data_IF_380722082032
#
_entry.id   IF_380722082032
#
_cell.length_a   1.000
_cell.length_b   1.000
_cell.length_c   1.000
_cell.angle_alpha   90.00
_cell.angle_beta   90.00
_cell.angle_gamma   90.00
#
_symmetry.space_group_name_H-M   'P 1'
#
loop_
_entity.id
_entity.type
_entity.pdbx_description
1 polymer ?
#
# COMPACT_ATOMS: atom_id res chain seq x y z
N UNK A 1 -14.27 1.32 0.76
CA UNK A 1 -15.06 -0.21 1.86
C UNK A 1 -14.68 -0.84 3.11
N UNK A 2 -13.00 -1.13 3.13
CA UNK A 2 -12.52 -1.85 3.89
C UNK A 2 -12.74 -0.73 5.69
N UNK A 3 -12.62 0.10 5.23
CA UNK A 3 -12.24 1.23 6.41
C UNK A 3 -13.91 0.79 7.06
N UNK A 4 -14.82 1.38 6.20
CA UNK A 4 -16.49 1.36 6.48
C UNK A 4 -16.72 0.22 7.02
N UNK A 5 -16.47 -1.17 6.53
CA UNK A 5 -16.73 -2.92 7.07
C UNK A 5 -15.63 -2.99 8.07
N UNK A 6 -14.81 -2.04 8.64
CA UNK A 6 -14.16 -2.02 10.16
C UNK A 6 -14.73 -1.42 11.25
N UNK A 7 -15.77 -0.41 10.42
CA UNK A 7 -16.73 0.42 11.60
C UNK A 7 -16.16 1.79 11.63
N UNK A 8 -15.37 2.40 10.67
CA UNK A 8 -15.22 3.88 10.19
C UNK A 8 -15.94 4.91 9.91
N UNK A 9 -16.27 5.51 9.67
CA UNK A 9 -16.88 6.81 9.01
C UNK A 9 -16.31 7.42 7.96
N UNK A 10 -16.31 6.88 6.59
CA UNK A 10 -15.40 7.34 5.55
C UNK A 10 -15.54 9.18 4.87
N UNK A 11 -14.77 9.36 5.02
CA UNK A 11 -14.72 11.23 4.09
C UNK A 11 -13.52 10.63 3.06
N UNK A 12 -14.08 10.99 1.88
CA UNK A 12 -13.52 11.31 0.83
C UNK A 12 -13.18 12.81 0.60
N UNK A 13 -11.29 12.57 0.37
CA UNK A 13 -10.64 14.07 -0.28
C UNK A 13 -10.68 14.12 -1.71
N UNK A 14 -11.26 15.38 -1.97
CA UNK A 14 -11.04 15.82 -3.28
C UNK A 14 -9.87 15.76 -4.12
N UNK A 15 -10.12 15.09 -5.38
CA UNK A 15 -9.26 15.75 -6.44
C UNK A 15 -9.25 17.00 -7.38
N UNK A 16 -7.95 16.91 -7.34
CA UNK A 16 -7.66 18.38 -8.28
C UNK A 16 -7.60 17.96 -9.68
N UNK A 17 -7.71 19.59 -10.38
CA UNK A 17 -7.66 19.42 -12.13
C UNK A 17 -6.42 18.39 -12.46
N UNK A 18 -5.63 18.35 -12.08
CA UNK A 18 -4.23 17.54 -12.61
C UNK A 18 -4.36 16.16 -12.14
N UNK A 19 -5.62 15.48 -11.30
CA UNK A 19 -5.74 14.41 -10.55
C UNK A 19 -4.79 13.95 -9.41
N UNK A 20 -4.40 15.36 -8.67
CA UNK A 20 -3.33 15.52 -7.73
C UNK A 20 -4.27 15.50 -6.23
N UNK A 21 -4.32 15.11 -5.05
CA UNK A 21 -4.53 15.24 -3.98
C UNK A 21 -5.18 16.52 -3.50
N UNK A 22 -6.44 17.24 -3.59
CA UNK A 22 -6.63 18.26 -3.06
C UNK A 22 -6.44 18.66 -1.58
N UNK A 23 -5.43 19.13 -1.44
CA UNK A 23 -4.42 19.45 -0.32
C UNK A 23 -4.91 20.60 0.95
N UNK A 24 -5.66 21.40 0.43
CA UNK A 24 -6.58 22.04 1.26
C UNK A 24 -8.34 22.04 1.64
N UNK A 25 -8.94 21.05 0.64
CA UNK A 25 -9.60 20.01 1.06
C UNK A 25 -9.56 19.13 2.57
N UNK A 26 -8.07 18.75 2.14
CA UNK A 26 -7.78 18.15 3.25
C UNK A 26 -7.40 18.56 4.42
N UNK A 27 -6.75 19.66 4.32
CA UNK A 27 -6.91 20.80 5.63
C UNK A 27 -8.39 21.04 6.37
N UNK A 28 -8.78 21.23 5.33
CA UNK A 28 -10.67 21.52 5.62
C UNK A 28 -11.03 20.22 6.80
N UNK A 29 -11.11 18.93 6.39
CA UNK A 29 -10.99 17.63 6.99
C UNK A 29 -10.71 17.74 8.34
N UNK A 30 -9.18 17.61 8.31
CA UNK A 30 -8.48 17.81 9.52
C UNK A 30 -9.14 18.71 10.55
N UNK A 31 -9.40 19.56 10.00
CA UNK A 31 -9.97 20.96 10.98
C UNK A 31 -11.33 20.26 11.20
N UNK A 32 -11.93 19.71 10.65
CA UNK A 32 -13.19 19.42 11.22
C UNK A 32 -13.61 18.37 11.97
N UNK A 33 -12.55 17.21 11.84
CA UNK A 33 -12.53 15.56 12.35
C UNK A 33 -11.20 15.77 13.93
N UNK A 34 -10.52 16.46 13.58
CA UNK A 34 -9.25 16.85 14.31
C UNK A 34 -8.99 15.06 14.92
N UNK A 35 -8.92 15.32 16.31
CA UNK A 35 -8.40 13.85 16.75
C UNK A 35 -9.22 12.70 16.70
N UNK A 36 -10.48 12.58 15.64
CA UNK A 36 -11.68 11.50 15.48
C UNK A 36 -10.47 11.06 14.35
N UNK A 37 -9.59 11.77 13.68
CA UNK A 37 -9.28 10.77 12.38
C UNK A 37 -8.12 10.21 12.86
N UNK A 38 -8.59 8.69 12.25
CA UNK A 38 -8.28 7.57 12.26
C UNK A 38 -6.69 7.46 11.19
N UNK A 39 -7.31 7.36 10.35
CA UNK A 39 -5.82 7.17 9.15
C UNK A 39 -6.72 8.11 7.78
N UNK A 40 -5.45 8.32 6.85
CA UNK A 40 -5.47 8.16 5.73
C UNK A 40 -5.45 7.16 4.63
N UNK A 41 -6.19 6.58 3.64
CA UNK A 41 -5.55 5.71 2.77
C UNK A 41 -5.43 6.32 0.94
N UNK A 42 -4.56 6.09 0.83
CA UNK A 42 -4.05 6.46 -0.36
C UNK A 42 -3.21 5.75 -1.45
N UNK A 43 -3.60 5.84 -2.57
CA UNK A 43 -2.40 4.74 -3.68
C UNK A 43 -1.72 5.55 -4.40
N UNK A 44 -0.43 5.47 -4.14
CA UNK A 44 1.11 6.19 -4.59
C UNK A 44 1.95 5.18 -5.54
N UNK A 45 2.16 5.35 -6.77
CA UNK A 45 1.14 6.61 -7.34
C UNK A 45 0.10 6.01 -7.46
N UNK A 46 -0.68 7.52 -7.87
CA UNK A 46 -1.95 7.18 -8.01
C UNK A 46 -2.52 6.71 -9.19
N UNK A 47 -4.31 6.09 -9.01
CA UNK A 47 -4.96 5.42 -9.78
C UNK A 47 -5.07 6.28 -11.21
N UNK A 48 -4.59 7.64 -11.08
CA UNK A 48 -4.43 8.37 -12.19
C UNK A 48 -3.34 8.24 -13.01
N UNK A 49 -2.62 7.44 -12.38
CA UNK A 49 -0.96 7.95 -12.72
C UNK A 49 -0.21 9.09 -12.47
N UNK A 50 -1.07 9.98 -11.45
CA UNK A 50 -0.13 11.15 -10.84
C UNK A 50 1.23 10.73 -10.10
N UNK A 51 2.24 11.12 -9.84
CA UNK A 51 3.08 11.29 -8.87
C UNK A 51 2.61 12.25 -7.76
N UNK A 52 2.16 12.12 -6.82
CA UNK A 52 1.83 13.06 -5.92
C UNK A 52 3.19 14.16 -5.33
N UNK A 53 3.65 15.08 -5.93
CA UNK A 53 4.20 15.75 -5.20
C UNK A 53 3.95 15.98 -4.11
N UNK A 54 3.23 16.44 -3.15
CA UNK A 54 2.90 16.73 -2.08
C UNK A 54 2.43 15.94 -0.98
N UNK A 55 3.00 14.58 -1.22
CA UNK A 55 2.39 13.34 -0.27
C UNK A 55 2.96 13.37 0.62
N UNK A 56 4.18 13.96 1.24
CA UNK A 56 5.09 13.48 2.29
C UNK A 56 4.39 14.82 2.98
N UNK A 57 4.06 15.93 2.46
CA UNK A 57 3.19 16.95 3.59
C UNK A 57 1.59 16.67 3.58
N UNK A 58 1.30 15.97 2.69
CA UNK A 58 -0.17 15.02 2.93
C UNK A 58 -0.14 14.07 4.27
N UNK A 59 1.05 13.25 4.57
CA UNK A 59 1.33 12.12 5.12
C UNK A 59 1.58 12.94 6.70
N UNK A 60 2.11 14.35 6.69
CA UNK A 60 2.39 14.81 7.96
C UNK A 60 1.36 15.61 8.34
N UNK A 61 0.38 16.05 7.34
CA UNK A 61 -0.31 16.55 8.08
C UNK A 61 -1.41 15.43 8.70
N UNK A 62 -1.73 14.47 8.55
CA UNK A 62 -2.17 14.06 8.98
C UNK A 62 -1.75 13.14 10.45
N UNK A 63 -0.83 13.17 10.52
CA UNK A 63 0.15 12.33 11.47
C UNK A 63 0.52 13.26 12.43
N UNK A 64 -0.01 15.17 12.02
CA UNK A 64 -0.28 16.13 13.43
C UNK A 64 -1.75 16.12 13.91
N UNK A 65 -2.59 15.10 13.31
CA UNK A 65 -3.87 15.16 13.33
C UNK A 65 -4.02 13.84 14.63
N UNK A 66 -2.67 13.16 14.46
CA UNK A 66 -3.02 11.92 15.12
C UNK A 66 -3.06 10.31 14.15
N UNK A 67 -3.46 10.95 13.05
CA UNK A 67 -4.35 9.60 12.13
C UNK A 67 -2.94 8.79 11.75
N UNK A 68 -3.39 7.60 11.20
CA UNK A 68 -2.27 7.04 10.54
C UNK A 68 -2.46 6.94 8.95
N UNK A 69 -0.97 6.73 8.30
CA UNK A 69 -1.34 6.57 6.44
C UNK A 69 -1.02 5.13 6.31
N UNK A 70 -2.12 4.83 5.25
CA UNK A 70 -1.98 3.31 4.62
C UNK A 70 -1.95 4.16 3.50
N UNK A 71 -0.97 3.45 2.94
CA UNK A 71 -0.44 3.27 1.39
C UNK A 71 -0.92 2.17 0.72
N UNK A 72 -1.91 2.16 -0.21
CA UNK A 72 -2.01 1.30 -1.03
C UNK A 72 -0.99 0.64 -2.23
N UNK A 73 -0.62 -0.65 -1.96
CA UNK A 73 0.75 -0.98 -2.67
C UNK A 73 0.35 -1.37 -4.24
N UNK A 74 -0.90 -1.46 -4.85
CA UNK A 74 -1.08 -1.74 -5.78
C UNK A 74 -0.43 -1.44 -6.97
N UNK A 75 0.21 -0.34 -6.91
CA UNK A 75 0.94 0.57 -8.15
C UNK A 75 2.83 0.48 -7.35
N UNK A 76 2.95 -0.33 -6.70
CA UNK A 76 4.37 -0.48 -6.16
C UNK A 76 5.44 -1.52 -6.98
N UNK A 77 4.68 -1.47 -8.35
CA UNK A 77 5.80 -1.56 -9.64
C UNK A 77 6.33 -0.08 -10.26
N UNK A 78 5.65 0.87 -9.82
CA UNK A 78 6.21 2.11 -10.43
C UNK A 78 7.46 2.34 -9.11
N UNK A 79 7.46 1.95 -8.07
CA UNK A 79 8.66 2.20 -7.09
C UNK A 79 9.22 1.27 -6.55
N UNK A 80 9.31 -0.06 -7.06
CA UNK A 80 10.15 -1.03 -6.71
C UNK A 80 11.97 -0.30 -6.90
N UNK A 81 12.75 -0.82 -5.86
CA UNK A 81 14.06 -0.10 -6.05
C UNK A 81 14.54 1.08 -6.32
N UNK A 82 12.98 2.40 -6.12
CA UNK A 82 13.47 3.30 -6.12
C UNK A 82 12.79 4.20 -4.67
N UNK A 83 11.72 3.42 -4.19
CA UNK A 83 11.16 4.63 -3.13
C UNK A 83 10.36 3.22 -2.81
N UNK A 84 10.72 3.36 -0.87
CA UNK A 84 9.52 2.97 -0.04
C UNK A 84 8.63 3.45 0.67
N UNK A 85 7.27 2.82 0.11
CA UNK A 85 6.51 3.64 1.10
C UNK A 85 6.31 4.13 2.69
N UNK A 86 7.20 3.50 2.90
CA UNK A 86 7.78 3.85 4.50
C UNK A 86 8.60 5.29 4.69
N UNK A 87 8.97 5.73 3.51
CA UNK A 87 9.86 7.05 3.02
C UNK A 87 9.09 8.05 2.94
N UNK A 88 7.72 7.76 2.58
CA UNK A 88 6.64 8.81 2.17
C UNK A 88 5.97 9.14 3.55
N UNK A 89 6.24 8.28 4.36
CA UNK A 89 5.43 8.33 5.55
C UNK A 89 4.38 7.53 5.97
N UNK A 90 4.46 6.29 4.85
CA UNK A 90 3.50 5.09 5.36
C UNK A 90 4.07 4.34 6.63
N UNK A 91 2.94 4.38 7.31
CA UNK A 91 2.47 3.30 8.73
C UNK A 91 2.44 2.36 8.07
N UNK A 92 1.34 1.97 7.54
CA UNK A 92 0.99 0.91 6.65
C UNK A 92 1.20 0.65 5.11
N UNK A 93 1.07 -0.59 4.50
CA UNK A 93 1.14 -0.74 3.11
C UNK A 93 1.20 -2.04 2.91
N UNK A 94 -0.08 -2.58 2.03
CA UNK A 94 0.09 -4.12 1.55
C UNK A 94 0.49 -4.21 0.53
N UNK A 95 1.54 -5.41 -0.43
CA UNK A 95 1.85 -5.56 -1.72
C UNK A 95 0.70 -6.31 -2.67
N UNK A 96 0.78 -5.95 -3.61
CA UNK A 96 0.23 -6.57 -4.49
C UNK A 96 0.88 -7.78 -5.71
N UNK A 97 1.13 -8.97 -4.70
CA UNK A 97 2.37 -9.69 -5.42
C UNK A 97 1.63 -10.18 -6.88
N UNK A 98 0.80 -10.13 -7.43
CA UNK A 98 0.36 -10.51 -8.20
C UNK A 98 0.00 -9.50 -9.66
N UNK A 99 0.88 -8.17 -9.36
CA UNK A 99 0.70 -6.96 -9.67
C UNK A 99 2.81 -6.89 -9.85
N UNK A 100 3.10 -6.64 -8.99
CA UNK A 100 4.37 -6.67 -9.19
C UNK A 100 5.84 -7.34 -8.65
N UNK A 101 5.29 -8.82 -8.14
CA UNK A 101 6.20 -10.13 -8.21
C UNK A 101 5.46 -11.29 -8.89
N UNK A 102 5.11 -11.31 -9.63
CA UNK A 102 5.08 -12.06 -10.79
C UNK A 102 4.34 -13.30 -10.52
N UNK A 103 3.78 -13.49 -9.20
CA UNK A 103 2.15 -14.29 -9.29
C UNK A 103 0.81 -14.34 -9.81
N UNK A 104 0.57 -15.37 -10.11
CA UNK A 104 -0.57 -15.91 -10.94
C UNK A 104 -1.96 -14.85 -10.13
N UNK A 105 -2.87 -14.32 -10.87
CA UNK A 105 -4.06 -13.77 -10.43
C UNK A 105 -4.83 -14.92 -10.90
N UNK A 106 -5.22 -15.30 -11.72
CA UNK A 106 -5.59 -15.99 -12.80
C UNK A 106 -7.42 -15.81 -13.03
N UNK A 107 -7.30 -14.70 -13.46
CA UNK A 107 -8.58 -13.60 -13.63
C UNK A 107 -9.64 -13.74 -12.26
N UNK A 108 -9.10 -13.41 -10.59
CA UNK A 108 -9.28 -13.45 -9.83
C UNK A 108 -8.87 -14.51 -8.88
N UNK A 109 -8.21 -15.47 -9.38
CA UNK A 109 -7.78 -16.88 -8.09
C UNK A 109 -7.19 -16.68 -7.09
N UNK A 110 -5.93 -16.90 -6.76
CA UNK A 110 -5.48 -16.94 -5.45
C UNK A 110 -4.73 -16.06 -5.04
N UNK A 111 -5.36 -15.37 -3.99
CA UNK A 111 -5.13 -14.13 -2.87
C UNK A 111 -3.80 -14.39 -2.64
N UNK A 112 -2.83 -13.77 -2.51
CA UNK A 112 -1.55 -13.23 -1.46
C UNK A 112 -1.18 -11.50 -1.48
N UNK A 113 -1.48 -11.05 -0.31
CA UNK A 113 -1.26 -9.98 -0.01
C UNK A 113 -0.58 -9.49 1.17
N UNK A 114 0.76 -9.71 1.51
CA UNK A 114 1.82 -9.27 2.24
C UNK A 114 0.89 -7.77 2.64
N UNK A 115 1.22 -7.43 4.02
CA UNK A 115 1.02 -6.16 4.99
C UNK A 115 2.03 -5.99 5.62
N UNK A 116 3.06 -5.06 5.76
CA UNK A 116 3.71 -4.66 6.29
C UNK A 116 3.57 -3.44 6.86
N UNK A 117 3.84 -3.28 8.02
CA UNK A 117 3.69 -1.89 9.29
C UNK A 117 4.84 -1.80 9.82
N UNK A 118 4.82 -0.08 10.77
CA UNK A 118 5.81 0.16 11.32
C UNK A 118 5.63 -0.51 12.40
N UNK A 119 6.90 -0.30 13.24
CA UNK A 119 6.52 -0.91 14.63
C UNK A 119 5.71 -0.79 15.51
N UNK A 120 5.40 0.59 15.82
CA UNK A 120 3.92 0.86 16.63
C UNK A 120 3.26 0.30 16.29
N UNK A 121 2.69 -0.40 15.26
CA UNK A 121 1.70 -0.79 14.96
C UNK A 121 1.31 -2.30 15.10
N UNK A 122 2.86 -2.62 15.39
CA UNK A 122 3.10 -4.65 15.08
C UNK A 122 1.92 -5.46 16.54
N UNK A 123 1.55 -4.38 17.75
CA UNK A 123 1.40 -4.85 18.38
C UNK A 123 -0.77 -4.79 17.72
N UNK A 124 -1.23 -4.89 17.00
CA UNK A 124 -2.02 -4.32 16.72
C UNK A 124 -2.26 -5.35 14.84
N UNK A 125 -1.21 -6.19 14.79
CA UNK A 125 -1.85 -7.45 13.51
C UNK A 125 -2.36 -8.26 14.30
N UNK A 126 -3.12 -8.96 13.07
CA UNK A 126 -4.05 -9.71 13.20
C UNK A 126 -3.56 -11.42 13.70
N UNK A 127 -3.83 -11.42 14.81
CA UNK A 127 -3.26 -13.52 14.95
C UNK A 127 -3.83 -14.26 13.96
N UNK A 128 -3.24 -15.62 13.62
CA UNK A 128 -3.33 -16.31 13.03
C UNK A 128 -4.40 -17.36 13.50
N UNK A 129 -5.43 -17.78 12.40
CA UNK A 129 -6.53 -19.11 12.73
C UNK A 129 -6.39 -19.55 14.56
N UNK A 130 -5.63 -20.58 15.03
CA UNK A 130 -5.25 -20.87 15.83
C UNK A 130 -4.82 -20.21 17.34
N UNK A 131 -4.96 -18.52 17.24
CA UNK A 131 -4.84 -17.45 17.84
C UNK A 131 -2.77 -16.98 18.16
N UNK A 132 -2.28 -18.00 17.53
CA UNK A 132 -0.50 -17.82 17.34
C UNK A 132 -0.59 -16.74 16.14
N UNK A 133 -0.12 -15.61 16.77
CA UNK A 133 0.11 -14.10 16.10
C UNK A 133 1.22 -14.48 15.07
N UNK A 134 2.05 -14.61 14.92
CA UNK A 134 3.71 -15.11 14.69
C UNK A 134 4.84 -16.24 15.14
N UNK A 135 5.81 -16.75 14.68
CA UNK A 135 6.23 -17.58 15.18
C UNK A 135 7.44 -17.85 16.12
N UNK A 136 6.78 -17.26 17.33
CA UNK A 136 7.47 -17.18 18.85
C UNK A 136 6.05 -17.01 19.57
N UNK A 137 6.06 -17.81 21.16
CA UNK A 137 5.39 -18.06 22.17
C UNK A 137 5.64 -16.12 22.81
N UNK A 138 6.95 -15.60 22.66
CA UNK A 138 7.10 -14.31 23.10
C UNK A 138 6.47 -13.38 22.13
N UNK A 139 5.96 -13.85 21.46
CA UNK A 139 5.18 -12.55 20.65
C UNK A 139 4.03 -12.33 21.40
N UNK A 140 3.13 -13.56 22.00
CA UNK A 140 1.73 -13.78 22.57
C UNK A 140 1.92 -12.93 23.78
N UNK A 141 3.31 -12.74 24.92
CA UNK A 141 3.35 -12.14 25.53
C UNK A 141 3.34 -10.55 25.58
N UNK A 142 3.64 -10.54 24.16
CA UNK A 142 4.07 -8.63 23.88
C UNK A 142 2.55 -8.15 22.89
N UNK A 143 1.57 -8.98 23.53
CA UNK A 143 0.05 -8.67 22.55
C UNK A 143 -0.06 -8.28 21.09
N UNK A 144 0.51 -8.95 20.78
CA UNK A 144 0.08 -9.61 19.40
C UNK A 144 -0.99 -10.09 18.92
N UNK A 145 -2.14 -9.67 19.22
CA UNK A 145 -3.30 -10.63 19.65
C UNK A 145 -4.51 -10.03 19.18
N UNK A 146 -4.55 -9.66 17.78
CA UNK A 146 -5.59 -9.01 16.88
C UNK A 146 -6.33 -10.54 16.62
N UNK A 147 -8.01 -10.08 16.55
CA UNK A 147 -8.50 -11.45 16.08
C UNK A 147 -8.25 -11.51 14.60
N UNK A 148 -8.22 -12.94 14.38
CA UNK A 148 -8.14 -13.37 13.44
C UNK A 148 -8.89 -13.10 11.96
N UNK A 149 -8.38 -12.24 11.18
CA UNK A 149 -9.29 -11.68 9.81
C UNK A 149 -9.60 -12.41 8.77
N UNK A 150 -8.78 -14.07 8.80
CA UNK A 150 -9.08 -14.69 8.11
C UNK A 150 -9.02 -16.36 7.84
N UNK A 151 -9.57 -17.22 7.84
CA UNK A 151 -9.15 -19.00 7.91
C UNK A 151 -8.11 -19.20 7.11
N UNK A 152 -7.21 -18.34 6.36
CA UNK A 152 -5.83 -18.80 5.76
C UNK A 152 -5.19 -18.01 6.75
N UNK A 153 -3.74 -18.37 7.09
CA UNK A 153 -3.14 -17.29 7.73
C UNK A 153 -2.28 -16.17 6.59
N UNK A 154 -1.41 -17.37 5.75
CA UNK A 154 -0.96 -16.67 4.19
C UNK A 154 -1.69 -16.92 3.36
N UNK A 155 -2.98 -17.04 3.30
CA UNK A 155 -3.73 -16.58 1.90
C UNK A 155 -3.20 -17.75 1.32
N UNK A 156 -3.26 -17.69 -0.06
CA UNK A 156 -2.69 -18.82 -1.19
C UNK A 156 -1.70 -18.65 -1.24
N UNK A 157 -0.87 -19.54 0.02
CA UNK A 157 0.34 -19.48 0.24
C UNK A 157 1.64 -20.29 -0.93
N UNK A 158 0.31 -20.84 -1.62
CA UNK A 158 1.02 -22.23 -2.57
C UNK A 158 1.77 -21.57 -3.76
N UNK A 159 1.63 -19.92 -3.73
CA UNK A 159 1.92 -19.28 -5.01
C UNK A 159 3.39 -18.22 -4.21
N UNK A 160 3.56 -18.37 -3.24
CA UNK A 160 4.58 -17.66 -3.02
C UNK A 160 5.60 -18.16 -3.23
N UNK A 161 6.19 -19.27 -3.73
CA UNK A 161 7.35 -19.58 -4.50
C UNK A 161 7.84 -18.80 -5.74
N UNK A 162 6.42 -18.82 -6.46
CA UNK A 162 6.83 -17.87 -7.37
C UNK A 162 7.41 -16.46 -7.13
N UNK A 163 7.15 -15.75 -6.26
CA UNK A 163 7.10 -14.50 -5.80
C UNK A 163 9.03 -14.60 -5.60
N UNK A 164 8.89 -15.52 -4.61
CA UNK A 164 10.66 -16.07 -3.79
C UNK A 164 11.27 -16.54 -5.20
N UNK A 165 10.76 -17.42 -6.40
CA UNK A 165 11.57 -17.39 -7.33
C UNK A 165 12.46 -16.03 -7.78
N UNK A 166 11.10 -15.60 -8.67
CA UNK A 166 11.11 -14.15 -9.00
C UNK A 166 12.28 -13.21 -8.38
N UNK A 167 12.14 -13.19 -7.60
CA UNK A 167 12.91 -11.99 -6.50
C UNK A 167 14.41 -12.61 -6.07
N UNK A 168 14.88 -13.93 -6.37
CA UNK A 168 16.08 -14.65 -6.09
C UNK A 168 16.68 -14.76 -7.28
N UNK A 169 16.11 -14.54 -8.44
CA UNK A 169 17.00 -14.19 -9.71
C UNK A 169 17.58 -12.83 -10.26
N UNK A 170 16.86 -11.35 -9.38
CA UNK A 170 16.96 -10.48 -9.59
C UNK A 170 18.27 -9.87 -8.18
N UNK A 171 18.83 -9.37 -8.35
CA UNK A 171 19.37 -7.65 -8.10
C UNK A 171 18.99 -7.15 -7.36
N UNK A 172 19.22 -6.19 -6.52
CA UNK A 172 19.00 -4.90 -6.54
C UNK A 172 19.06 -4.05 -7.65
N UNK A 173 20.30 -4.01 -8.25
CA UNK A 173 20.36 -3.09 -9.35
C UNK A 173 19.56 -3.25 -10.34
N UNK A 174 18.91 -5.01 -10.69
CA UNK A 174 17.52 -5.64 -11.33
C UNK A 174 16.28 -4.97 -11.19
N UNK A 175 16.38 -5.00 -10.15
CA UNK A 175 14.95 -4.24 -9.59
C UNK A 175 14.55 -2.89 -9.89
N UNK A 176 15.75 -2.11 -9.72
CA UNK A 176 15.54 -0.96 -10.52
C UNK A 176 15.75 -0.77 -11.72
N UNK A 177 16.96 -1.94 -12.47
CA UNK A 177 16.62 -1.73 -13.97
C UNK A 177 15.06 -2.14 -14.16
N UNK A 178 14.47 -3.00 -14.08
CA UNK A 178 12.68 -3.05 -14.35
C UNK A 178 11.82 -2.19 -14.39
N UNK A 179 11.74 -1.51 -12.99
CA UNK A 179 11.38 -0.18 -12.65
C UNK A 179 11.20 0.43 -13.81
N UNK A 180 12.56 1.15 -13.62
CA UNK A 180 12.87 2.58 -14.88
C UNK A 180 12.63 2.09 -16.28
N UNK A 181 13.00 0.52 -16.74
CA UNK A 181 12.32 0.66 -18.25
C UNK A 181 10.88 0.46 -18.65
N UNK A 182 10.09 -0.04 -17.28
CA UNK A 182 8.78 -0.39 -16.97
C UNK A 182 7.89 1.32 -17.47
N UNK A 183 8.63 2.72 -16.85
CA UNK A 183 8.06 3.81 -16.94
C UNK A 183 8.77 4.39 -18.05
N UNK A 184 9.99 4.38 -18.55
CA UNK A 184 10.40 4.44 -19.89
C UNK A 184 9.49 3.88 -20.96
N UNK A 185 8.99 2.70 -20.74
CA UNK A 185 7.95 2.15 -21.59
C UNK A 185 6.71 2.78 -21.61
N UNK A 186 6.16 2.77 -20.49
CA UNK A 186 4.91 3.67 -20.57
C UNK A 186 4.62 5.05 -21.08
N UNK A 187 5.86 6.20 -20.83
CA UNK A 187 6.59 7.83 -21.33
C UNK A 187 6.65 7.29 -22.88
N UNK A 188 7.12 6.18 -23.57
CA UNK A 188 7.08 5.85 -24.74
C UNK A 188 6.52 6.02 -25.43
N UNK A 189 5.33 4.89 -24.53
CA UNK A 189 3.57 4.61 -25.66
C UNK A 189 2.80 6.09 -25.27
N UNK A 190 2.73 6.93 -24.15
CA UNK A 190 2.60 8.03 -24.42
C UNK A 190 2.45 8.99 -25.50
N UNK A 191 3.88 9.30 -25.79
CA UNK A 191 4.20 10.07 -26.61
C UNK A 191 3.86 9.44 -28.03
N UNK A 192 4.15 8.48 -28.51
CA UNK A 192 3.79 7.85 -29.52
C UNK A 192 2.18 7.27 -30.04
N UNK A 193 1.90 7.43 -29.11
CA UNK A 193 0.37 7.40 -29.17
C UNK A 193 -0.74 9.11 -29.28
N UNK A 194 0.06 9.92 -28.77
CA UNK A 194 -0.46 11.39 -28.11
C UNK A 194 -1.49 11.58 -29.46
N UNK A 195 -0.96 11.64 -30.82
CA UNK A 195 -1.51 12.22 -32.04
C UNK A 195 -3.04 11.33 -31.95
N UNK A 196 -3.27 10.39 -31.58
CA UNK A 196 -4.50 8.97 -31.99
C UNK A 196 -5.17 9.22 -30.39
N UNK A 197 -4.71 8.92 -29.01
CA UNK A 197 -5.03 9.27 -28.24
C UNK A 197 -4.75 10.31 -27.29
N UNK A 198 -5.12 11.57 -27.46
CA UNK A 198 -5.10 12.85 -26.93
C UNK A 198 -5.73 13.00 -25.21
#
# INVERSE_FOLDING_TARGET
ASAAGAGFSVKVVATAEDGSIDVDHLRELLAEYGERVAAIMLTYPSTHGVFEPQVTEVTALVHDAGGQVYIDGANLNALTGLLRPGDLGGDVSHLNLHKTFAIPHGGGGPGVGPVVVKEHLAPYLPAGPTGSALPTDEDHDRGFGGAAVMGARFGSAGVMPLAWTYLATLTDADLRRVTLTALAHASYLSQALADVFP
#
